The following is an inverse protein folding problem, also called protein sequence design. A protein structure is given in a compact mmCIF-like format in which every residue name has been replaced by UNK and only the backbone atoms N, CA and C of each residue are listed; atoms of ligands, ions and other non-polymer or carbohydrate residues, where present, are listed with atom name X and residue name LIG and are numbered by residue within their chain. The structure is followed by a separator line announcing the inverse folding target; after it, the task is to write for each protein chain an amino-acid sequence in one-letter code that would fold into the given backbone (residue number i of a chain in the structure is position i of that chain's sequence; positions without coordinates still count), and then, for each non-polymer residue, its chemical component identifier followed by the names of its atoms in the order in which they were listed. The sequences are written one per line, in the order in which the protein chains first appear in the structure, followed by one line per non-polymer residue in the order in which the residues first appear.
data_IF_903882336425
#
_entry.id   IF_903882336425
#
_cell.length_a   1.000
_cell.length_b   1.000
_cell.length_c   1.000
_cell.angle_alpha   90.00
_cell.angle_beta   90.00
_cell.angle_gamma   90.00
#
_symmetry.space_group_name_H-M   'P 1'
#
loop_
_entity.id
_entity.type
_entity.pdbx_description
1 polymer ?
#
# COMPACT_ATOMS: atom_id res chain seq x y z
N UNK A 1 -23.37 -15.73 2.49
CA UNK A 1 -21.87 -16.48 2.50
C UNK A 1 -21.05 -17.12 1.55
N UNK A 2 -22.00 -18.10 0.46
CA UNK A 2 -21.55 -17.78 -0.88
C UNK A 2 -20.71 -17.70 -1.69
N UNK A 3 -21.34 -16.20 -1.48
CA UNK A 3 -20.75 -14.61 -2.91
C UNK A 3 -19.65 -14.53 -2.70
N UNK A 4 -19.38 -13.79 -1.21
CA UNK A 4 -18.63 -13.77 -0.28
C UNK A 4 -17.21 -14.54 -0.20
N UNK A 5 -17.61 -15.84 -0.13
CA UNK A 5 -16.17 -16.56 -0.36
C UNK A 5 -16.09 -16.71 -2.08
N UNK A 6 -16.74 -16.64 -3.00
CA UNK A 6 -16.40 -16.46 -3.72
C UNK A 6 -15.02 -15.18 -4.82
N UNK A 7 -16.23 -14.08 -4.11
CA UNK A 7 -14.88 -12.79 -4.43
C UNK A 7 -13.67 -13.01 -3.42
N UNK A 8 -13.34 -13.66 -2.27
CA UNK A 8 -12.39 -14.05 -1.62
C UNK A 8 -11.40 -15.05 -2.59
N UNK A 9 -12.04 -15.61 -2.86
CA UNK A 9 -11.36 -17.01 -3.98
C UNK A 9 -10.83 -15.97 -5.53
N UNK A 10 -11.45 -15.23 -6.08
CA UNK A 10 -10.93 -14.58 -6.83
C UNK A 10 -10.06 -13.58 -6.55
N UNK A 11 -10.20 -12.88 -5.61
CA UNK A 11 -8.96 -12.17 -4.78
C UNK A 11 -7.95 -12.81 -4.61
N UNK A 12 -7.71 -14.16 -4.36
CA UNK A 12 -6.61 -14.75 -3.86
C UNK A 12 -5.80 -15.14 -4.96
N UNK A 13 -6.79 -15.64 -6.15
CA UNK A 13 -6.49 -16.14 -7.28
C UNK A 13 -5.90 -14.72 -8.37
N UNK A 14 -6.07 -13.83 -7.89
CA UNK A 14 -5.39 -12.35 -8.70
C UNK A 14 -3.92 -12.32 -7.97
N UNK A 15 -3.98 -12.19 -6.83
CA UNK A 15 -2.91 -11.48 -6.34
C UNK A 15 -1.59 -12.90 -6.04
N UNK A 16 -2.45 -13.87 -5.49
CA UNK A 16 -1.22 -15.13 -5.10
C UNK A 16 -0.45 -15.14 -6.26
N UNK A 17 -0.52 -15.43 -7.58
CA UNK A 17 0.27 -16.03 -8.66
C UNK A 17 1.09 -14.57 -9.34
N UNK A 18 0.67 -13.60 -9.09
CA UNK A 18 1.60 -12.13 -9.23
C UNK A 18 2.45 -11.99 -7.99
N UNK A 19 2.40 -12.17 -6.44
CA UNK A 19 3.16 -11.98 -6.07
C UNK A 19 4.58 -13.28 -6.25
N UNK A 20 3.91 -14.39 -6.56
CA UNK A 20 5.13 -15.61 -6.55
C UNK A 20 5.87 -15.10 -8.20
N UNK A 21 5.21 -14.61 -9.08
CA UNK A 21 5.83 -14.49 -10.08
C UNK A 21 7.00 -13.13 -10.45
N UNK A 22 6.75 -12.48 -9.53
CA UNK A 22 7.79 -11.22 -8.67
C UNK A 22 8.55 -11.46 -7.85
N UNK A 23 8.52 -12.60 -7.34
CA UNK A 23 10.07 -13.33 -6.36
C UNK A 23 9.48 -12.81 -4.94
N UNK A 24 8.00 -13.08 -4.91
CA UNK A 24 7.68 -12.52 -3.55
C UNK A 24 7.24 -14.02 -2.92
N UNK A 25 6.94 -14.02 -1.73
CA UNK A 25 7.00 -15.01 -0.36
C UNK A 25 5.16 -14.57 0.21
N UNK A 26 4.69 -15.06 0.22
CA UNK A 26 3.30 -15.02 0.82
C UNK A 26 3.67 -16.35 2.41
N UNK A 27 3.40 -14.98 3.62
CA UNK A 27 3.88 -14.81 4.76
C UNK A 27 2.32 -15.78 5.69
N UNK A 28 1.48 -15.19 5.52
CA UNK A 28 0.02 -15.39 5.96
C UNK A 28 -1.30 -14.82 5.17
N UNK A 29 -2.12 -14.86 5.34
CA UNK A 29 -3.39 -14.44 5.59
C UNK A 29 -4.06 -14.16 6.94
N UNK A 30 -4.39 -12.97 6.91
CA UNK A 30 -5.13 -12.54 8.25
C UNK A 30 -6.70 -12.01 7.44
N UNK A 31 -7.42 -12.80 7.96
CA UNK A 31 -9.03 -12.73 7.30
C UNK A 31 -8.93 -12.59 5.49
N UNK A 32 -9.22 -11.84 5.01
CA UNK A 32 -9.02 -11.10 3.46
C UNK A 32 -7.57 -10.36 2.99
N UNK A 33 -6.76 -10.27 4.10
CA UNK A 33 -5.66 -9.30 3.86
C UNK A 33 -4.15 -10.21 3.61
N UNK A 34 -3.63 -10.34 2.67
CA UNK A 34 -2.45 -10.99 2.35
C UNK A 34 -1.25 -10.29 2.91
N UNK A 35 -0.73 -11.01 3.79
CA UNK A 35 0.54 -10.19 4.17
C UNK A 35 1.83 -11.27 3.53
N UNK A 36 2.62 -10.87 2.62
CA UNK A 36 3.57 -11.23 1.90
C UNK A 36 5.01 -10.35 2.09
N UNK A 37 6.60 -10.30 1.43
CA UNK A 37 7.63 -10.11 1.47
C UNK A 37 8.26 -10.67 0.09
N UNK A 38 9.09 -9.06 0.05
CA UNK A 38 9.98 -9.70 -1.22
C UNK A 38 11.08 -9.02 -1.22
N UNK A 39 12.49 -9.61 -1.27
CA UNK A 39 13.81 -9.24 -1.20
C UNK A 39 13.94 -7.81 -2.04
N UNK A 40 13.09 -7.26 -2.92
CA UNK A 40 12.95 -6.35 -4.18
C UNK A 40 12.16 -5.36 -4.11
N UNK A 41 12.52 -4.11 -3.58
CA UNK A 41 11.48 -3.22 -3.39
C UNK A 41 10.85 -3.05 -4.75
N UNK A 42 11.60 -2.92 -6.13
CA UNK A 42 11.07 -2.73 -7.41
C UNK A 42 9.78 -3.93 -7.76
N UNK A 43 10.35 -5.60 -7.12
CA UNK A 43 9.59 -6.29 -7.58
C UNK A 43 8.43 -6.11 -6.75
N UNK A 44 8.32 -5.83 -5.62
CA UNK A 44 7.10 -5.48 -4.84
C UNK A 44 6.19 -4.24 -5.55
N UNK A 45 6.77 -3.58 -6.06
CA UNK A 45 6.06 -2.38 -6.74
C UNK A 45 5.18 -2.60 -7.80
N UNK A 46 6.26 -3.39 -8.73
CA UNK A 46 5.68 -4.35 -9.96
C UNK A 46 4.21 -4.98 -9.74
N UNK A 47 4.58 -5.90 -8.78
CA UNK A 47 3.58 -6.74 -8.61
C UNK A 47 2.33 -5.86 -8.11
N UNK A 48 2.20 -5.28 -7.65
CA UNK A 48 1.39 -4.41 -6.83
C UNK A 48 0.95 -3.40 -7.97
N UNK A 49 1.54 -2.99 -8.77
CA UNK A 49 0.59 -2.23 -10.04
C UNK A 49 -0.21 -3.29 -10.61
N UNK A 50 0.53 -4.40 -11.24
CA UNK A 50 -0.17 -5.46 -12.00
C UNK A 50 -1.51 -5.83 -11.47
N UNK A 51 -1.93 -6.21 -9.78
CA UNK A 51 -2.87 -6.97 -9.84
C UNK A 51 -4.05 -5.81 -8.99
N UNK A 52 -3.20 -4.71 -8.90
CA UNK A 52 -4.44 -3.33 -8.90
C UNK A 52 -5.13 -2.99 -10.42
N UNK A 53 -4.11 -3.14 -11.38
CA UNK A 53 -4.65 -2.82 -12.94
C UNK A 53 -5.24 -4.23 -12.71
N UNK A 54 -5.06 -5.55 -12.34
CA UNK A 54 -6.12 -6.69 -13.04
C UNK A 54 -7.65 -6.25 -12.29
N UNK A 55 -7.32 -6.17 -10.98
CA UNK A 55 -8.53 -5.63 -10.28
C UNK A 55 -9.24 -4.38 -11.06
N UNK A 56 -9.17 -3.41 -11.30
CA UNK A 56 -9.57 -2.18 -11.99
C UNK A 56 -10.35 -2.54 -13.77
N UNK A 57 -9.08 -3.51 -14.16
CA UNK A 57 -10.39 -4.07 -15.26
C UNK A 57 -11.72 -5.09 -15.03
N UNK A 58 -11.04 -5.74 -14.07
CA UNK A 58 -12.25 -6.86 -13.33
C UNK A 58 -13.45 -6.29 -12.77
N UNK A 59 -13.14 -4.89 -12.37
CA UNK A 59 -14.19 -3.76 -11.79
C UNK A 59 -15.21 -3.20 -12.94
N UNK A 60 -14.26 -2.92 -14.08
CA UNK A 60 -15.02 -1.93 -15.13
C UNK A 60 -15.89 -3.34 -15.68
N UNK A 61 -15.80 -4.23 -15.64
CA UNK A 61 -16.86 -5.67 -16.58
C UNK A 61 -17.74 -5.49 -15.64
N UNK A 62 -17.97 -5.67 -13.93
CA UNK A 62 -18.30 -6.04 -13.40
C UNK A 62 -19.64 -5.35 -12.59
N UNK A 63 -20.81 -5.21 -11.76
CA UNK A 63 -21.94 -4.46 -10.77
C UNK A 63 -20.55 -3.99 -9.97
N UNK A 64 -21.24 -2.74 -9.34
CA UNK A 64 -20.34 -2.38 -7.82
C UNK A 64 -20.26 -2.83 -7.33
N UNK A 65 -21.76 -4.11 -6.61
CA UNK A 65 -21.81 -4.48 -5.54
C UNK A 65 -20.63 -5.73 -5.42
N UNK A 66 -19.98 -6.33 -6.70
CA UNK A 66 -19.03 -7.28 -7.12
C UNK A 66 -17.94 -6.34 -6.92
N UNK A 67 -17.59 -5.07 -6.91
CA UNK A 67 -16.12 -4.46 -6.80
C UNK A 67 -15.10 -5.28 -5.93
N UNK A 68 -14.13 -5.77 -6.42
CA UNK A 68 -12.62 -6.03 -5.21
C UNK A 68 -11.97 -4.71 -5.50
N UNK A 69 -11.79 -3.80 -4.38
CA UNK A 69 -11.45 -2.87 -3.90
C UNK A 69 -10.07 -3.43 -3.05
N UNK A 70 -8.83 -3.33 -3.45
CA UNK A 70 -7.63 -3.71 -2.45
C UNK A 70 -7.09 -2.18 -1.68
N UNK A 71 -5.91 -2.52 -0.72
CA UNK A 71 -5.37 -1.56 -0.34
C UNK A 71 -3.66 -2.19 -0.67
N UNK A 72 -2.90 -1.53 -0.80
CA UNK A 72 -1.84 -2.13 -0.57
C UNK A 72 -0.31 -1.03 0.12
N UNK A 73 0.22 -1.65 1.11
CA UNK A 73 0.90 -0.28 1.65
C UNK A 73 2.30 -1.58 1.84
N UNK A 74 3.14 -0.82 1.25
CA UNK A 74 4.55 -1.37 1.25
C UNK A 74 5.42 -0.55 2.28
N UNK A 75 6.55 -1.32 3.02
CA UNK A 75 7.52 -0.88 3.52
C UNK A 75 8.65 -1.58 3.52
N UNK A 76 9.79 -0.85 3.72
CA UNK A 76 10.97 -2.13 3.43
C UNK A 76 11.80 -1.64 5.22
N UNK A 77 12.57 -2.47 5.70
CA UNK A 77 13.04 -2.26 6.95
C UNK A 77 13.20 -3.56 7.14
N UNK A 78 14.34 -3.56 8.88
CA UNK A 78 14.60 -5.14 9.27
C UNK A 78 13.54 -6.16 10.00
N UNK A 79 13.04 -6.95 9.54
CA UNK A 79 12.31 -8.11 9.68
C UNK A 79 12.93 -9.03 11.04
N UNK A 80 12.69 -9.90 11.58
CA UNK A 80 12.80 -11.24 11.99
C UNK A 80 12.06 -12.31 11.93
N UNK A 81 12.55 -13.28 11.26
CA UNK A 81 11.42 -14.65 10.67
C UNK A 81 12.09 -15.27 12.00
N UNK A 82 10.94 -15.74 12.14
CA UNK A 82 11.20 -16.95 13.51
C UNK A 82 9.18 -17.68 13.27
N UNK A 83 9.38 -18.97 13.04
CA UNK A 83 8.19 -20.13 12.75
C UNK A 83 7.14 -19.66 11.76
N UNK A 84 8.21 -19.17 10.46
CA UNK A 84 7.88 -18.90 9.21
C UNK A 84 6.73 -17.80 8.86
N UNK A 85 6.92 -16.64 10.62
CA UNK A 85 6.43 -15.52 10.66
C UNK A 85 7.22 -14.38 10.75
N UNK A 86 6.62 -13.15 9.89
CA UNK A 86 7.87 -12.10 10.77
C UNK A 86 7.41 -11.17 11.32
N UNK A 87 8.20 -10.42 11.82
CA UNK A 87 8.03 -10.04 13.25
C UNK A 87 8.74 -8.99 13.51
N UNK A 88 8.43 -7.42 13.89
CA UNK A 88 9.31 -6.76 14.16
C UNK A 88 9.12 -5.25 13.78
N UNK A 89 9.36 -3.86 14.02
CA UNK A 89 8.62 -2.78 13.65
C UNK A 89 8.47 -2.64 12.45
N UNK A 90 9.03 -2.97 11.27
CA UNK A 90 8.73 -2.81 10.15
C UNK A 90 7.62 -3.63 9.25
N UNK A 91 6.88 -4.41 10.09
CA UNK A 91 5.78 -5.09 10.21
C UNK A 91 4.90 -4.54 10.45
N UNK A 92 4.77 -3.43 11.84
CA UNK A 92 3.52 -3.01 12.31
C UNK A 92 3.78 -1.27 11.08
N UNK A 93 5.06 -0.82 10.48
CA UNK A 93 4.78 0.00 9.65
C UNK A 93 3.84 -0.09 8.39
N UNK A 94 4.47 -1.13 7.68
CA UNK A 94 3.53 -1.51 7.00
C UNK A 94 2.08 -1.91 6.54
N UNK A 95 1.52 -2.59 7.72
CA UNK A 95 0.40 -2.42 8.16
C UNK A 95 -0.23 -1.27 8.33
N UNK A 96 0.21 -0.23 8.89
CA UNK A 96 -0.34 1.06 9.32
C UNK A 96 -0.22 2.05 8.04
N UNK A 97 0.58 1.52 7.04
CA UNK A 97 0.66 2.23 5.76
C UNK A 97 -0.67 1.40 4.95
N UNK A 98 -0.62 0.39 5.23
CA UNK A 98 -1.56 -0.23 3.97
C UNK A 98 -2.99 0.62 4.62
N UNK A 99 -2.83 1.03 5.86
CA UNK A 99 -4.06 1.39 6.33
C UNK A 99 -4.91 2.57 5.81
N UNK A 100 -4.16 3.48 5.93
CA UNK A 100 -3.98 5.06 5.35
C UNK A 100 -3.70 5.09 3.50
N UNK A 101 -3.93 3.64 2.88
CA UNK A 101 -3.71 3.82 1.32
C UNK A 101 -4.91 4.06 0.87
N UNK A 102 -5.83 4.87 0.09
CA UNK A 102 -7.07 5.25 -0.76
C UNK A 102 -6.89 3.69 -0.85
N UNK A 103 -8.21 3.36 -0.86
CA UNK A 103 -9.32 1.98 -1.61
C UNK A 103 -8.92 2.07 -2.80
N UNK A 104 -7.91 0.76 -3.90
CA UNK A 104 -7.51 1.05 -5.13
C UNK A 104 -6.45 0.67 -5.26
N UNK A 105 -5.81 1.82 -3.99
CA UNK A 105 -4.50 2.23 -4.56
C UNK A 105 -3.05 1.69 -3.64
N UNK A 106 -1.86 2.39 -3.85
CA UNK A 106 -1.12 1.49 -3.20
C UNK A 106 0.10 2.85 -2.68
N UNK A 107 0.18 2.63 -1.29
CA UNK A 107 1.18 3.72 -0.34
C UNK A 107 2.45 3.10 -0.53
N UNK A 108 3.31 3.89 -0.26
CA UNK A 108 4.95 3.65 0.04
C UNK A 108 5.57 4.43 1.20
N UNK A 109 6.23 3.54 1.72
CA UNK A 109 7.46 4.07 2.53
C UNK A 109 8.12 5.02 1.86
N UNK A 110 8.96 6.24 2.38
CA UNK A 110 10.22 6.81 1.91
C UNK A 110 10.92 5.62 1.82
N UNK A 111 11.65 4.75 2.69
CA UNK A 111 12.20 3.62 2.68
C UNK A 111 12.36 2.87 1.20
N UNK A 112 11.07 2.76 0.73
CA UNK A 112 10.52 2.44 -0.72
C UNK A 112 10.72 3.39 -1.53
N UNK A 113 10.47 4.59 -1.67
CA UNK A 113 10.38 5.66 -2.29
C UNK A 113 12.37 5.97 -2.80
N UNK A 114 13.15 5.88 -1.63
CA UNK A 114 14.39 5.85 -1.60
C UNK A 114 15.07 4.50 -2.44
N UNK A 115 14.56 3.82 -2.54
CA UNK A 115 14.99 2.45 -3.08
C UNK A 115 14.54 1.82 -5.25
N UNK A 116 13.69 2.91 -5.24
CA UNK A 116 13.36 3.21 -6.41
C UNK A 116 14.01 3.69 -7.60
N UNK A 117 14.12 3.43 -8.77
CA UNK A 117 14.33 4.62 -9.63
C UNK A 117 12.80 5.18 -9.63
N UNK A 118 12.42 6.22 -9.66
CA UNK A 118 11.66 7.38 -9.14
C UNK A 118 10.55 7.79 -11.01
N UNK A 119 11.73 7.61 -11.61
CA UNK A 119 11.83 8.16 -13.06
C UNK A 119 10.75 7.13 -13.59
N UNK A 120 10.93 6.26 -12.95
CA UNK A 120 10.03 4.95 -13.72
C UNK A 120 8.24 4.83 -13.31
N UNK A 121 8.31 5.84 -12.88
CA UNK A 121 6.94 5.50 -11.54
C UNK A 121 6.25 6.84 -11.99
N UNK A 122 5.63 6.96 -11.16
CA UNK A 122 4.36 7.96 -10.69
C UNK A 122 4.02 8.28 -9.54
N UNK A 123 4.21 9.11 -8.88
CA UNK A 123 4.35 9.24 -7.09
C UNK A 123 3.91 10.77 -6.74
N UNK A 124 3.02 10.70 -6.10
CA UNK A 124 2.75 11.90 -4.88
C UNK A 124 3.09 11.41 -3.46
N UNK A 125 3.88 12.79 -2.99
CA UNK A 125 4.10 12.81 -1.61
C UNK A 125 2.60 12.76 -0.77
N UNK A 126 2.15 11.95 -0.16
CA UNK A 126 1.32 12.24 1.16
C UNK A 126 1.61 13.04 1.98
N UNK A 127 2.63 13.13 2.44
CA UNK A 127 3.11 14.29 3.37
C UNK A 127 3.84 13.06 4.60
N UNK A 128 3.95 13.90 5.90
CA UNK A 128 4.63 13.76 6.46
C UNK A 128 3.43 12.79 7.73
N UNK A 129 3.23 11.84 7.58
CA UNK A 129 1.57 10.70 8.33
C UNK A 129 2.26 10.93 10.25
N UNK A 130 1.38 10.66 11.04
CA UNK A 130 1.14 10.10 12.24
C UNK A 130 0.52 8.65 12.08
N UNK A 131 0.98 7.85 12.09
CA UNK A 131 0.36 6.23 11.96
C UNK A 131 0.13 5.55 13.52
N UNK A 132 -0.91 4.94 13.74
CA UNK A 132 -1.54 4.94 14.77
C UNK A 132 -0.24 3.71 15.57
N UNK A 133 -0.09 4.41 16.88
CA UNK A 133 1.01 3.46 17.53
C UNK A 133 2.48 3.01 17.19
N UNK A 134 2.61 4.55 16.29
CA UNK A 134 4.13 4.59 15.66
C UNK A 134 4.28 5.71 16.60
N UNK A 135 5.53 5.45 16.87
CA UNK A 135 5.71 6.58 17.36
C UNK A 135 7.00 8.10 17.08
N UNK A 136 7.34 7.66 15.77
CA UNK A 136 7.64 9.21 14.74
C UNK A 136 6.90 9.14 13.75
N UNK A 137 6.93 10.02 13.11
CA UNK A 137 5.59 10.63 11.71
C UNK A 137 6.39 10.02 10.56
N UNK A 138 5.67 9.04 9.78
CA UNK A 138 6.68 8.30 8.84
C UNK A 138 5.69 9.21 7.45
N UNK A 139 7.01 9.68 6.93
CA UNK A 139 7.07 10.13 5.04
C UNK A 139 5.99 9.34 4.16
N UNK A 140 5.16 9.33 3.84
CA UNK A 140 4.63 8.26 2.78
C UNK A 140 4.03 8.88 1.63
N UNK A 141 4.17 7.85 0.28
CA UNK A 141 3.73 8.73 -0.63
C UNK A 141 2.94 7.55 -1.40
N UNK A 142 1.79 7.87 -2.23
CA UNK A 142 0.64 7.44 -2.90
C UNK A 142 1.68 7.36 -4.44
N UNK A 143 1.79 5.81 -4.61
CA UNK A 143 2.03 5.27 -6.26
C UNK A 143 0.97 5.28 -6.47
N UNK A 144 0.82 5.88 -8.22
CA UNK A 144 -0.13 5.82 -9.36
C UNK A 144 0.16 4.44 -10.22
N UNK A 145 -1.12 3.60 -10.56
CA UNK A 145 -1.01 2.61 -11.53
C UNK A 145 -0.33 2.92 -12.93
N UNK A 146 -0.52 4.39 -13.20
CA UNK A 146 -0.06 4.78 -14.48
C UNK A 146 -0.03 6.51 -14.56
N UNK A 147 0.36 6.98 -15.71
CA UNK A 147 0.55 8.37 -15.27
C UNK A 147 -0.86 8.95 -15.97
N UNK A 148 -1.83 8.25 -16.53
CA UNK A 148 -2.98 9.31 -16.96
C UNK A 148 -3.73 9.23 -15.39
N UNK A 149 -3.56 7.97 -13.98
CA UNK A 149 -4.14 8.26 -12.60
C UNK A 149 -3.47 9.33 -12.29
N UNK A 150 -2.03 9.88 -12.32
CA UNK A 150 -1.55 10.45 -11.47
C UNK A 150 -2.00 11.56 -12.54
N UNK A 151 -2.03 12.22 -13.61
CA UNK A 151 -2.43 13.65 -13.94
C UNK A 151 -4.36 13.88 -13.55
N UNK A 152 -4.86 12.87 -13.71
CA UNK A 152 -6.08 12.80 -12.88
C UNK A 152 -6.85 13.16 -11.64
N UNK A 153 -5.39 13.36 -10.87
CA UNK A 153 -5.70 13.77 -9.47
C UNK A 153 -4.64 14.87 -9.20
N UNK A 154 -5.00 16.00 -8.49
CA UNK A 154 -4.30 16.95 -8.43
C UNK A 154 -3.95 17.09 -6.65
N UNK A 155 -2.80 17.71 -6.28
CA UNK A 155 -2.06 17.78 -5.60
C UNK A 155 -3.38 18.14 -4.25
N UNK A 156 -4.07 19.24 -4.34
CA UNK A 156 -5.10 19.37 -3.75
C UNK A 156 -5.77 18.60 -3.29
N UNK A 157 -6.13 17.67 -4.55
CA UNK A 157 -7.25 16.57 -4.75
C UNK A 157 -7.11 15.39 -3.20
N UNK A 158 -5.57 14.94 -3.81
CA UNK A 158 -4.96 14.13 -2.90
C UNK A 158 -4.88 14.88 -1.62
N UNK A 159 -4.55 15.80 -0.98
CA UNK A 159 -4.80 16.40 0.24
C UNK A 159 -6.22 16.95 0.65
N UNK A 160 -7.21 16.99 -0.22
CA UNK A 160 -8.05 17.08 0.52
C UNK A 160 -9.21 15.88 0.97
N UNK A 161 -8.91 14.41 0.14
CA UNK A 161 -8.94 13.29 0.33
C UNK A 161 -8.71 12.91 1.90
N UNK A 162 -7.13 13.03 1.80
CA UNK A 162 -6.66 13.04 3.18
C UNK A 162 -7.16 13.45 4.40
N UNK A 163 -7.88 14.79 4.35
CA UNK A 163 -8.42 15.47 5.44
C UNK A 163 -9.95 14.83 5.84
N UNK A 164 -10.90 13.99 4.57
CA UNK A 164 -11.62 13.58 4.33
C UNK A 164 -11.76 12.66 5.24
N UNK A 165 -10.90 11.40 4.56
CA UNK A 165 -10.59 10.41 5.44
C UNK A 165 -9.84 10.28 6.81
N UNK A 166 -9.43 11.36 7.45
CA UNK A 166 -9.07 11.44 8.76
C UNK A 166 -7.65 11.07 9.13
N UNK A 167 -6.77 11.31 7.72
CA UNK A 167 -5.33 10.91 7.71
C UNK A 167 -4.74 11.80 8.59
N UNK A 168 -4.13 11.48 9.72
CA UNK A 168 -3.31 12.94 10.16
C UNK A 168 -2.00 13.10 9.90
N UNK A 169 -1.99 14.55 9.09
CA UNK A 169 -0.70 15.25 8.34
C UNK A 169 0.05 15.97 9.40
N UNK A 170 1.48 16.06 9.58
CA UNK A 170 2.12 16.53 10.41
C UNK A 170 2.66 17.14 9.70
N UNK A 171 3.04 18.88 9.94
CA UNK A 171 3.91 19.95 9.51
C UNK A 171 5.43 19.50 10.24
N UNK A 172 6.31 18.99 9.32
CA UNK A 172 7.33 18.86 10.16
C UNK A 172 8.44 19.67 11.08
N UNK A 173 8.05 20.76 10.57
CA UNK A 173 8.58 21.97 11.52
C UNK A 173 7.90 22.06 13.03
N UNK A 174 6.68 21.93 13.07
CA UNK A 174 6.14 21.98 14.35
C UNK A 174 6.37 20.93 15.31
N UNK A 175 6.59 19.75 14.76
CA UNK A 175 7.06 18.78 15.46
C UNK A 175 8.54 18.50 16.01
N UNK A 176 9.77 19.39 15.29
CA UNK A 176 10.76 19.39 15.90
C UNK A 176 10.59 20.57 17.09
N UNK A 177 9.81 21.17 17.09
CA UNK A 177 10.08 22.13 18.15
C UNK A 177 9.54 21.43 19.68
N UNK A 178 8.51 20.83 19.45
CA UNK A 178 8.30 19.71 20.56
C UNK A 178 8.61 18.75 21.12
N UNK A 179 10.00 18.15 20.43
CA UNK A 179 10.98 17.04 20.93
C UNK A 179 12.01 18.05 21.61
N UNK A 180 12.29 19.05 22.23
CA UNK A 180 13.33 20.00 22.93
C UNK A 180 12.29 20.52 23.93
#
# INVERSE_FOLDING_TARGET
ESHALKLLDEHNQTIEPTIKSHHGRIIKHIGDAIFAEFDSPADAVDASIIFQNKFKERNSLSRREDHIQIRVGLHKGEVVVKDDDLFGNAVNIGSRIESIAPPGSIAISHEIYESLDVDLYSIRSMGHVKLKNIKSPQQVYKLYLDKNEFEAESENELQQSHIERGIDIIDPQTYEENEI
#
